data_IF_296569534528
#
_entry.id   IF_296569534528
#
_cell.length_a   1.000
_cell.length_b   1.000
_cell.length_c   1.000
_cell.angle_alpha   90.00
_cell.angle_beta   90.00
_cell.angle_gamma   90.00
#
_symmetry.space_group_name_H-M   'P 1'
#
loop_
_entity.id
_entity.type
_entity.pdbx_description
1 polymer ?
#
# COMPACT_ATOMS: atom_id res chain seq x y z
N UNK A 1 1.22 -17.78 -20.03
CA UNK A 1 0.01 -18.65 -19.63
C UNK A 1 0.48 -18.32 -18.26
N UNK A 2 -0.76 -17.26 -18.00
CA UNK A 2 -1.28 -16.76 -16.69
C UNK A 2 -0.97 -18.16 -15.67
N UNK A 3 -0.18 -18.56 -14.61
CA UNK A 3 -0.47 -19.78 -13.62
C UNK A 3 -1.87 -19.51 -13.37
N UNK A 4 -2.78 -20.25 -13.35
CA UNK A 4 -4.28 -20.50 -13.34
C UNK A 4 -3.97 -20.68 -11.91
N UNK A 5 -4.17 -20.41 -11.10
CA UNK A 5 -4.42 -21.17 -9.27
C UNK A 5 -5.54 -21.05 -8.53
N UNK A 6 -6.01 -22.17 -8.18
CA UNK A 6 -7.48 -22.51 -7.45
C UNK A 6 -7.53 -21.57 -5.77
N UNK A 7 -8.23 -20.40 -5.41
CA UNK A 7 -7.98 -20.14 -4.19
C UNK A 7 -9.58 -20.77 -3.90
N UNK A 8 -9.51 -21.50 -2.39
CA UNK A 8 -10.48 -22.19 -1.48
C UNK A 8 -10.96 -20.76 -1.09
N UNK A 9 -12.51 -20.06 -1.07
CA UNK A 9 -13.21 -19.51 -0.34
C UNK A 9 -14.57 -20.41 0.04
N UNK A 10 -15.24 -19.74 1.17
CA UNK A 10 -16.40 -19.68 1.45
C UNK A 10 -17.73 -19.12 0.55
N UNK A 11 -18.95 -20.45 0.16
CA UNK A 11 -19.66 -20.04 -0.77
C UNK A 11 -20.25 -18.19 -0.48
N UNK A 12 -20.45 -17.98 0.72
CA UNK A 12 -20.75 -16.10 1.56
C UNK A 12 -19.55 -15.24 0.93
N UNK A 13 -18.48 -15.67 0.86
CA UNK A 13 -17.09 -14.85 1.13
C UNK A 13 -17.03 -14.96 -1.13
N UNK A 14 -17.09 -15.59 -1.95
CA UNK A 14 -17.57 -15.81 -3.30
C UNK A 14 -18.85 -14.42 -3.64
N UNK A 15 -19.91 -15.28 -3.07
CA UNK A 15 -20.84 -13.91 -3.33
C UNK A 15 -21.08 -12.76 -2.88
N UNK A 16 -20.37 -12.38 -1.89
CA UNK A 16 -19.91 -10.91 -1.45
C UNK A 16 -18.46 -10.51 -2.47
N UNK A 17 -17.63 -11.38 -3.19
CA UNK A 17 -16.59 -11.06 -3.92
C UNK A 17 -17.74 -10.29 -5.64
N UNK A 18 -18.37 -11.91 -5.77
CA UNK A 18 -19.24 -11.48 -7.17
C UNK A 18 -20.06 -10.16 -6.91
N UNK A 19 -20.69 -9.65 -5.96
CA UNK A 19 -21.23 -8.34 -5.94
C UNK A 19 -20.65 -6.85 -5.89
N UNK A 20 -19.20 -7.11 -5.65
CA UNK A 20 -17.52 -6.37 -5.78
C UNK A 20 -17.63 -5.77 -7.05
N UNK A 21 -17.29 -7.27 -7.47
CA UNK A 21 -17.31 -7.28 -8.89
C UNK A 21 -18.08 -6.29 -9.88
N UNK A 22 -18.98 -6.95 -9.69
CA UNK A 22 -20.33 -5.67 -10.57
C UNK A 22 -20.33 -4.36 -10.32
N UNK A 23 -20.07 -3.83 -8.81
CA UNK A 23 -19.97 -2.63 -8.31
C UNK A 23 -19.01 -2.11 -9.27
N UNK A 24 -17.59 -2.85 -9.15
CA UNK A 24 -16.26 -2.03 -9.58
C UNK A 24 -16.50 -2.56 -11.16
N UNK A 25 -17.56 -2.84 -12.00
CA UNK A 25 -16.90 -3.23 -13.23
C UNK A 25 -16.20 -4.33 -13.78
N UNK A 26 -16.12 -5.06 -12.81
CA UNK A 26 -14.63 -5.79 -13.12
C UNK A 26 -15.00 -7.45 -12.79
N UNK A 27 -14.05 -8.39 -12.68
CA UNK A 27 -14.46 -9.69 -12.75
C UNK A 27 -13.57 -9.87 -11.68
N UNK A 28 -14.15 -10.79 -10.49
CA UNK A 28 -13.53 -11.77 -9.34
C UNK A 28 -11.80 -11.61 -9.27
N UNK A 29 -11.71 -11.69 -10.63
CA UNK A 29 -10.11 -12.42 -10.67
C UNK A 29 -9.58 -11.47 -10.54
N UNK A 30 -9.72 -10.35 -11.40
CA UNK A 30 -8.99 -8.81 -11.67
C UNK A 30 -9.27 -8.33 -10.09
N UNK A 31 -10.72 -7.90 -9.33
CA UNK A 31 -10.57 -7.69 -7.88
C UNK A 31 -9.64 -7.87 -7.12
N UNK A 32 -9.75 -9.86 -7.26
CA UNK A 32 -8.54 -10.27 -6.19
C UNK A 32 -6.87 -9.58 -6.70
N UNK A 33 -7.09 -10.00 -7.69
CA UNK A 33 -5.70 -9.23 -8.08
C UNK A 33 -5.45 -7.85 -7.93
N UNK A 34 -6.60 -6.73 -8.06
CA UNK A 34 -6.29 -5.51 -7.22
C UNK A 34 -6.19 -5.88 -6.21
N UNK A 35 -6.81 -6.17 -5.27
CA UNK A 35 -6.34 -5.96 -3.92
C UNK A 35 -5.12 -6.64 -3.58
N UNK A 36 -4.35 -7.41 -4.23
CA UNK A 36 -3.57 -8.09 -3.41
C UNK A 36 -2.10 -6.97 -4.12
N UNK A 37 -2.18 -6.51 -5.05
CA UNK A 37 -1.46 -5.03 -5.73
C UNK A 37 -2.00 -4.03 -4.56
N UNK A 38 -2.66 -3.85 -4.06
CA UNK A 38 -3.18 -2.36 -2.96
C UNK A 38 -2.64 -2.53 -1.93
N UNK A 39 -2.35 -4.09 -1.53
CA UNK A 39 -1.94 -4.31 0.02
C UNK A 39 -0.37 -4.69 -0.13
N UNK A 40 0.79 -3.79 -0.26
CA UNK A 40 1.86 -4.44 -0.34
C UNK A 40 2.22 -5.20 1.14
N UNK A 41 3.16 -5.97 1.36
CA UNK A 41 3.03 -7.03 2.29
C UNK A 41 4.52 -6.04 3.17
N UNK A 42 4.29 -6.62 4.37
CA UNK A 42 5.43 -5.45 5.29
C UNK A 42 6.86 -5.82 5.26
N UNK A 43 6.98 -7.04 4.22
CA UNK A 43 8.50 -7.19 3.60
C UNK A 43 8.46 -6.17 2.58
N UNK A 44 7.89 -5.57 1.45
CA UNK A 44 8.01 -4.67 0.52
C UNK A 44 7.98 -3.36 0.86
N UNK A 45 7.58 -2.95 2.34
CA UNK A 45 6.91 -1.88 2.96
C UNK A 45 8.46 -1.79 3.37
N UNK A 46 9.08 -2.84 4.31
CA UNK A 46 10.77 -2.72 4.37
C UNK A 46 12.07 -2.16 4.14
N UNK A 47 11.58 -3.21 2.56
CA UNK A 47 12.11 -2.98 1.20
C UNK A 47 12.25 -1.32 0.78
N UNK A 48 11.30 -0.80 0.65
CA UNK A 48 11.02 0.30 0.22
C UNK A 48 11.54 1.58 0.85
N UNK A 49 11.12 1.33 2.47
CA UNK A 49 11.68 2.02 3.11
C UNK A 49 13.35 2.11 3.27
N UNK A 50 13.79 0.77 3.10
CA UNK A 50 15.56 0.54 2.67
C UNK A 50 16.01 1.31 1.39
N UNK A 51 15.16 1.14 0.91
CA UNK A 51 15.29 2.11 -0.88
C UNK A 51 15.12 3.72 -0.07
N UNK A 52 14.53 3.89 0.14
CA UNK A 52 14.44 5.53 0.35
C UNK A 52 15.82 5.75 1.55
N UNK A 53 15.97 5.28 2.50
CA UNK A 53 17.22 5.15 3.31
C UNK A 53 18.15 5.28 2.40
N UNK A 54 18.16 4.47 1.60
CA UNK A 54 19.66 4.69 0.70
C UNK A 54 19.79 6.02 -0.48
N UNK A 55 18.86 6.33 -0.97
CA UNK A 55 18.62 7.14 -1.85
C UNK A 55 18.18 8.76 -1.02
N UNK A 56 18.09 8.54 0.18
CA UNK A 56 18.17 10.06 0.98
C UNK A 56 19.48 9.64 1.32
N UNK A 57 20.51 8.63 1.54
CA UNK A 57 21.71 8.66 1.96
C UNK A 57 22.57 9.30 0.73
N UNK A 58 22.00 9.18 -0.75
CA UNK A 58 22.74 9.72 -1.29
C UNK A 58 22.38 11.16 -2.06
N UNK A 59 21.70 11.19 -1.39
CA UNK A 59 21.14 12.93 -1.68
C UNK A 59 21.78 13.57 -0.69
N UNK A 60 21.74 13.53 0.77
CA UNK A 60 22.08 14.08 1.63
C UNK A 60 23.66 13.89 2.30
N UNK A 61 24.34 12.86 1.80
CA UNK A 61 25.39 11.92 1.81
C UNK A 61 25.59 11.69 3.22
N UNK A 62 24.59 11.58 3.82
CA UNK A 62 24.15 10.21 5.22
C UNK A 62 22.68 9.89 5.59
N UNK A 63 23.00 8.95 5.62
CA UNK A 63 21.14 7.85 6.42
C UNK A 63 20.91 9.38 7.24
N UNK A 64 19.82 8.77 7.17
CA UNK A 64 19.01 9.66 8.55
C UNK A 64 19.39 9.08 9.30
N UNK A 65 19.20 9.21 10.67
CA UNK A 65 19.05 8.32 12.27
C UNK A 65 17.49 8.39 12.23
N UNK A 66 16.72 6.79 12.95
CA UNK A 66 15.54 6.36 13.57
C UNK A 66 15.07 7.77 13.68
N UNK A 67 15.56 8.78 14.98
CA UNK A 67 15.38 9.98 15.44
C UNK A 67 15.07 10.97 14.78
N UNK A 68 15.81 11.28 13.23
CA UNK A 68 15.82 11.90 12.57
C UNK A 68 14.51 11.60 11.41
N UNK A 69 14.01 10.48 11.09
CA UNK A 69 13.05 10.07 10.84
C UNK A 69 11.53 9.99 11.48
N UNK A 70 11.63 9.33 12.75
CA UNK A 70 10.99 9.90 13.40
C UNK A 70 10.18 11.11 13.68
N UNK A 71 10.82 12.20 13.80
CA UNK A 71 10.65 13.44 13.96
C UNK A 71 10.08 13.90 12.43
N UNK A 72 11.00 14.08 11.39
CA UNK A 72 10.41 13.97 9.86
C UNK A 72 8.66 13.28 9.95
N UNK A 73 8.81 11.90 10.44
CA UNK A 73 7.46 11.76 10.26
C UNK A 73 6.23 12.48 11.03
N UNK A 74 6.59 12.65 11.77
CA UNK A 74 5.55 13.75 12.87
C UNK A 74 5.48 14.96 12.48
N UNK A 75 6.19 15.26 11.61
CA UNK A 75 5.97 16.69 11.15
C UNK A 75 5.17 16.44 9.65
N UNK A 76 5.51 15.69 8.55
CA UNK A 76 5.05 15.28 7.45
C UNK A 76 3.18 14.50 7.72
N UNK A 77 2.68 14.03 9.16
CA UNK A 77 1.88 13.78 9.45
C UNK A 77 0.85 15.17 10.07
N UNK A 78 1.83 15.97 10.27
CA UNK A 78 1.09 16.85 11.06
C UNK A 78 1.02 17.91 9.48
N UNK A 79 1.75 17.99 8.79
CA UNK A 79 1.51 19.10 7.46
C UNK A 79 0.58 18.16 6.31
N UNK A 80 0.33 16.84 6.70
CA UNK A 80 -0.89 15.74 6.11
C UNK A 80 -2.08 16.91 6.96
N UNK A 81 -2.38 16.49 8.10
CA UNK A 81 -3.32 16.87 8.69
C UNK A 81 -3.91 18.25 8.56
N UNK A 82 -2.73 19.02 8.47
CA UNK A 82 -3.26 20.59 7.95
C UNK A 82 -3.33 20.84 6.68
N UNK A 83 -3.44 20.05 5.57
CA UNK A 83 -3.77 20.11 4.31
C UNK A 83 -5.45 19.43 3.87
N UNK A 84 -5.55 18.47 4.61
CA UNK A 84 -7.18 17.92 5.03
C UNK A 84 -8.32 19.01 5.25
N UNK A 85 -7.49 19.97 6.74
CA UNK A 85 -8.65 21.31 6.57
C UNK A 85 -8.75 22.26 6.25
N UNK A 86 -7.97 22.34 4.93
CA UNK A 86 -7.91 23.63 4.20
C UNK A 86 -9.12 22.95 2.81
N UNK A 87 -9.83 21.81 3.02
CA UNK A 87 -10.50 21.65 1.77
C UNK A 87 -11.97 21.26 2.53
N UNK A 88 -12.27 22.07 3.51
CA UNK A 88 -13.52 21.93 3.91
C UNK A 88 -14.37 23.19 3.91
#
# INVERSE_FOLDING_TARGET
>A
MADETSIKVSAATRDRLALLAAENNTTIRNLVEALAESRPTQSEFEERAAQARAELASILGTAPSAEAEAKARGLLERLGASQDSAAA
#
